data_IF_048642156507
#
_entry.id   IF_048642156507
#
_cell.length_a   1.000
_cell.length_b   1.000
_cell.length_c   1.000
_cell.angle_alpha   90.00
_cell.angle_beta   90.00
_cell.angle_gamma   90.00
#
_symmetry.space_group_name_H-M   'P 1'
#
loop_
_entity.id
_entity.type
_entity.pdbx_description
1 polymer ?
#
# COMPACT_ATOMS: atom_id res chain seq x y z
N UNK A 1 8.44 11.87 -11.28
CA UNK A 1 9.02 11.07 -9.73
C UNK A 1 7.76 10.61 -9.16
N UNK A 2 8.08 10.13 -8.35
CA UNK A 2 6.58 9.50 -7.48
C UNK A 2 6.89 9.84 -5.99
N UNK A 3 5.81 10.32 -5.30
CA UNK A 3 5.92 10.78 -3.91
C UNK A 3 5.05 9.84 -3.41
N UNK A 4 5.14 9.45 -1.73
CA UNK A 4 4.66 9.05 -0.72
C UNK A 4 4.86 9.50 0.38
N UNK A 5 3.23 9.86 1.08
CA UNK A 5 3.22 10.65 2.14
C UNK A 5 2.88 9.41 3.12
N UNK A 6 3.78 9.84 4.35
CA UNK A 6 3.45 8.95 5.76
C UNK A 6 3.62 10.18 7.36
N UNK A 7 2.32 10.02 7.76
CA UNK A 7 1.99 10.31 8.90
C UNK A 7 2.31 9.71 10.21
N UNK A 8 3.93 10.25 10.71
CA UNK A 8 4.44 9.49 11.94
C UNK A 8 3.69 10.20 13.15
N UNK A 9 3.64 8.76 13.76
CA UNK A 9 3.09 9.03 15.49
C UNK A 9 4.26 9.64 15.83
N UNK A 10 3.47 10.24 16.95
CA UNK A 10 4.36 11.04 17.67
C UNK A 10 5.66 10.48 18.59
N UNK A 11 7.17 11.07 17.90
CA UNK A 11 7.99 10.28 18.84
C UNK A 11 8.32 10.21 20.21
N UNK A 12 8.43 8.91 20.40
CA UNK A 12 8.21 8.53 21.92
C UNK A 12 9.93 8.90 22.73
N UNK A 13 9.38 10.29 23.53
CA UNK A 13 11.18 11.42 23.73
C UNK A 13 11.93 10.38 24.78
N UNK A 14 12.67 9.44 23.94
CA UNK A 14 13.88 9.14 24.71
C UNK A 14 14.85 10.45 24.54
N UNK A 15 15.73 10.54 26.15
CA UNK A 15 16.72 11.55 26.01
C UNK A 15 17.87 10.80 25.32
N UNK A 16 17.27 11.65 23.86
CA UNK A 16 19.02 11.42 23.34
C UNK A 16 18.30 12.24 22.02
N UNK A 17 19.17 12.46 20.56
CA UNK A 17 19.35 13.63 19.55
C UNK A 17 18.87 13.19 18.43
N UNK A 18 18.55 11.07 18.90
CA UNK A 18 18.26 10.66 17.72
C UNK A 18 16.88 9.98 17.65
N UNK A 19 16.00 9.97 17.14
CA UNK A 19 14.94 9.38 17.18
C UNK A 19 14.48 8.39 16.06
N UNK A 20 14.03 6.68 16.22
CA UNK A 20 13.91 5.99 15.48
C UNK A 20 12.47 5.84 14.98
N UNK A 21 11.67 6.20 13.58
CA UNK A 21 10.66 5.49 13.07
C UNK A 21 10.88 4.17 12.24
N UNK A 22 9.40 3.11 12.90
CA UNK A 22 9.59 2.39 12.19
C UNK A 22 8.95 2.13 10.60
N UNK A 23 9.43 1.98 9.79
CA UNK A 23 8.90 2.49 8.70
C UNK A 23 9.11 1.29 7.63
N UNK A 24 8.62 0.03 7.58
CA UNK A 24 9.08 -1.82 7.40
C UNK A 24 8.54 -1.36 5.66
N UNK A 25 7.71 -0.37 5.05
CA UNK A 25 7.87 -0.64 3.94
C UNK A 25 8.74 -0.03 3.36
N UNK A 26 9.75 1.33 3.83
CA UNK A 26 10.91 1.84 2.81
C UNK A 26 11.70 1.00 2.16
N UNK A 27 11.86 0.30 2.58
CA UNK A 27 12.76 -1.08 1.69
C UNK A 27 12.11 -1.15 0.71
N UNK A 28 10.78 -1.15 0.55
CA UNK A 28 10.35 -1.48 -1.19
C UNK A 28 10.79 -0.40 -2.04
N UNK A 29 11.21 1.31 -1.60
CA UNK A 29 11.34 1.86 -2.47
C UNK A 29 12.45 2.53 -3.09
N UNK A 30 13.11 2.78 -4.21
CA UNK A 30 14.45 2.87 -4.68
C UNK A 30 14.33 4.89 -4.52
N UNK A 31 14.63 5.44 -3.38
CA UNK A 31 14.54 6.15 -2.38
C UNK A 31 15.91 6.96 -2.99
N UNK A 32 14.96 8.40 -3.71
CA UNK A 32 15.73 9.59 -4.48
C UNK A 32 16.06 10.50 -3.15
N UNK A 33 15.22 11.17 -2.50
CA UNK A 33 15.40 11.56 -1.35
C UNK A 33 14.16 11.78 -0.23
N UNK A 34 14.22 12.45 0.94
CA UNK A 34 13.05 12.15 1.46
C UNK A 34 12.95 13.86 2.43
N UNK A 35 11.60 14.10 2.10
CA UNK A 35 11.20 15.12 3.36
C UNK A 35 10.53 15.09 4.56
N UNK A 36 10.69 16.14 5.49
CA UNK A 36 10.24 15.67 6.29
C UNK A 36 9.67 17.37 7.37
N UNK A 37 8.42 17.47 7.21
CA UNK A 37 7.55 18.24 7.62
C UNK A 37 7.22 18.30 9.73
N UNK A 38 7.44 19.36 10.18
CA UNK A 38 7.06 19.45 11.04
C UNK A 38 5.86 20.50 11.79
N UNK A 39 5.07 20.58 12.45
CA UNK A 39 3.65 21.30 12.56
C UNK A 39 3.53 21.79 11.10
N UNK A 40 3.74 21.19 9.83
CA UNK A 40 3.18 21.92 8.77
C UNK A 40 4.39 22.73 8.06
N UNK A 41 5.58 22.81 9.02
CA UNK A 41 7.20 23.70 8.66
C UNK A 41 7.74 22.77 8.20
N UNK A 42 8.77 22.98 7.01
CA UNK A 42 9.26 21.63 6.30
C UNK A 42 9.98 22.26 5.20
N UNK A 43 10.90 21.01 5.04
CA UNK A 43 12.02 21.32 3.79
C UNK A 43 13.07 19.97 3.71
N UNK A 44 13.93 20.23 2.53
CA UNK A 44 14.85 18.82 2.81
C UNK A 44 15.93 19.25 3.72
N UNK A 45 15.88 18.29 4.19
CA UNK A 45 16.63 18.12 5.64
C UNK A 45 17.87 16.48 5.60
N UNK A 46 18.66 17.01 6.05
CA UNK A 46 20.41 16.55 5.80
C UNK A 46 20.61 15.74 7.07
N UNK A 47 19.50 15.64 7.88
CA UNK A 47 19.33 14.71 9.15
C UNK A 47 18.75 13.63 9.22
N UNK A 48 17.84 12.92 7.97
CA UNK A 48 17.41 11.81 8.02
C UNK A 48 18.29 10.52 7.27
N UNK A 49 18.17 9.44 8.09
CA UNK A 49 19.51 8.34 7.44
C UNK A 49 18.47 7.18 7.43
N UNK A 50 18.16 6.97 6.43
CA UNK A 50 17.76 5.44 5.95
C UNK A 50 18.52 4.28 6.22
N UNK A 51 17.75 3.46 7.14
CA UNK A 51 18.13 2.09 7.86
C UNK A 51 17.76 1.22 7.42
N UNK A 52 18.08 -0.15 7.30
CA UNK A 52 17.10 -1.30 6.76
C UNK A 52 16.13 -1.55 8.37
N UNK A 53 15.04 -1.70 8.28
CA UNK A 53 13.75 -1.55 8.89
C UNK A 53 13.24 0.01 9.65
N UNK A 54 13.97 0.67 8.84
CA UNK A 54 13.10 2.13 8.84
C UNK A 54 13.70 3.90 8.96
N UNK A 55 13.58 4.45 9.37
CA UNK A 55 14.21 5.93 8.99
C UNK A 55 15.00 6.50 10.54
N UNK A 56 16.08 6.91 10.68
CA UNK A 56 16.11 7.44 11.79
C UNK A 56 16.14 8.74 11.25
N UNK A 57 15.89 9.65 12.29
CA UNK A 57 15.78 11.26 12.09
C UNK A 57 16.71 11.19 13.34
N UNK A 58 17.84 12.04 13.08
CA UNK A 58 18.87 12.81 14.11
C UNK A 58 18.53 14.32 14.27
N UNK A 59 18.33 15.09 15.03
CA UNK A 59 17.69 16.15 15.01
C UNK A 59 18.65 16.53 15.83
N UNK A 60 19.73 17.38 15.36
CA UNK A 60 20.97 18.10 16.62
C UNK A 60 20.07 19.78 16.56
N UNK A 61 19.01 20.20 16.24
CA UNK A 61 19.17 21.06 16.00
C UNK A 61 17.43 21.21 16.66
N UNK A 62 16.34 20.51 16.40
CA UNK A 62 15.40 20.85 17.14
C UNK A 62 14.84 19.66 18.28
N UNK A 63 14.27 20.41 19.38
CA UNK A 63 13.80 19.36 20.62
C UNK A 63 12.06 18.84 19.59
N UNK A 64 12.47 17.04 19.50
CA UNK A 64 11.16 16.79 18.42
C UNK A 64 10.49 16.49 19.36
N UNK A 65 9.36 17.28 20.00
CA UNK A 65 8.41 16.94 21.09
C UNK A 65 7.41 15.69 20.80
N UNK A 66 6.44 15.26 21.82
CA UNK A 66 5.79 14.41 21.41
C UNK A 66 3.97 15.11 21.35
N UNK A 67 4.08 16.55 20.97
CA UNK A 67 2.91 17.28 20.84
C UNK A 67 3.02 17.96 19.39
N UNK A 68 3.98 17.37 18.65
CA UNK A 68 4.16 17.81 17.26
C UNK A 68 3.42 16.76 16.32
N UNK A 69 3.70 17.34 15.02
CA UNK A 69 2.49 16.62 14.02
C UNK A 69 3.79 15.95 13.14
N UNK A 70 4.45 15.20 12.46
CA UNK A 70 5.26 15.12 11.56
C UNK A 70 4.62 13.99 10.66
N UNK A 71 5.18 14.88 9.35
CA UNK A 71 4.83 14.27 8.10
C UNK A 71 5.77 14.01 7.11
N UNK A 72 6.60 13.02 6.95
CA UNK A 72 7.49 12.25 5.84
C UNK A 72 6.77 12.24 4.91
N UNK A 73 7.54 13.07 3.54
CA UNK A 73 7.37 12.52 1.96
C UNK A 73 8.60 12.01 1.58
N UNK A 74 8.37 10.82 0.78
CA UNK A 74 9.12 9.97 0.32
C UNK A 74 8.94 10.23 -1.34
N UNK A 75 10.18 10.65 -1.76
CA UNK A 75 10.52 10.82 -3.43
C UNK A 75 10.78 10.03 -3.75
N UNK A 76 10.72 8.76 -4.84
CA UNK A 76 11.29 7.77 -5.36
C UNK A 76 10.71 7.54 -6.65
N UNK A 77 11.81 6.72 -7.22
CA UNK A 77 11.88 6.72 -9.15
C UNK A 77 10.77 5.02 -9.00
N UNK A 78 10.89 4.23 -8.37
CA UNK A 78 9.99 2.92 -8.31
C UNK A 78 10.53 2.07 -7.21
N UNK A 79 9.47 0.73 -7.29
CA UNK A 79 9.39 -0.05 -6.05
C UNK A 79 10.57 -0.93 -6.54
N UNK A 80 11.72 -1.42 -5.57
CA UNK A 80 12.74 -2.44 -6.20
C UNK A 80 12.34 -3.54 -5.32
N UNK A 81 11.58 -3.69 -4.26
CA UNK A 81 11.13 -5.00 -3.70
C UNK A 81 9.63 -5.05 -3.23
N UNK A 82 9.19 -5.59 -4.10
CA UNK A 82 7.48 -5.55 -3.61
C UNK A 82 7.52 -6.44 -2.78
N UNK A 83 7.77 -7.55 -2.00
CA UNK A 83 7.73 -8.36 -0.52
C UNK A 83 7.89 -7.36 0.36
N UNK A 84 9.02 -6.17 0.23
CA UNK A 84 8.48 -4.97 1.62
C UNK A 84 7.67 -4.31 1.32
N UNK A 85 6.38 -4.09 0.75
CA UNK A 85 5.04 -3.37 0.90
C UNK A 85 4.01 -4.25 1.41
N UNK A 86 4.36 -5.84 1.61
CA UNK A 86 3.21 -6.32 2.65
C UNK A 86 3.69 -7.25 3.66
N UNK A 87 5.22 -6.31 4.18
CA UNK A 87 5.72 -6.49 5.83
C UNK A 87 4.84 -7.55 6.82
N UNK A 88 3.79 -6.60 7.07
CA UNK A 88 2.08 -7.31 7.68
C UNK A 88 2.38 -8.90 7.56
N UNK A 89 2.14 -9.37 6.41
CA UNK A 89 2.10 -10.76 5.86
C UNK A 89 2.77 -11.91 6.23
N UNK A 90 2.98 -13.03 7.24
CA UNK A 90 3.17 -13.57 8.44
C UNK A 90 3.64 -14.46 7.10
N UNK A 91 3.00 -15.34 6.68
CA UNK A 91 2.69 -16.25 5.27
C UNK A 91 3.89 -15.92 4.26
N UNK A 92 5.06 -16.29 4.04
CA UNK A 92 6.06 -16.31 3.58
C UNK A 92 5.74 -16.04 1.64
N UNK A 93 4.97 -17.32 1.67
CA UNK A 93 4.78 -17.95 0.65
C UNK A 93 3.58 -17.01 -0.19
N UNK A 94 2.40 -16.33 0.42
CA UNK A 94 1.44 -15.64 0.07
C UNK A 94 1.82 -14.46 0.07
N UNK A 95 3.09 -14.04 1.00
CA UNK A 95 3.45 -12.38 0.47
C UNK A 95 4.28 -12.47 -0.84
N UNK A 96 5.00 -13.42 -1.30
CA UNK A 96 6.10 -13.47 -2.36
C UNK A 96 4.90 -13.34 -3.83
N UNK A 97 4.02 -14.44 -3.18
CA UNK A 97 2.38 -14.23 -4.53
C UNK A 97 2.61 -12.80 -5.02
N UNK A 98 1.57 -12.19 -3.64
CA UNK A 98 1.12 -10.81 -3.41
C UNK A 98 1.67 -9.54 -4.58
N UNK A 99 3.27 -9.95 -3.94
CA UNK A 99 4.47 -9.67 -4.38
C UNK A 99 4.35 -9.57 -5.89
N UNK A 100 4.26 -10.40 -6.39
CA UNK A 100 4.42 -11.02 -7.84
C UNK A 100 3.40 -10.36 -8.66
N UNK A 101 2.26 -9.99 -8.01
CA UNK A 101 1.03 -9.95 -8.49
C UNK A 101 0.92 -8.56 -8.44
N UNK A 102 1.47 -7.96 -7.43
CA UNK A 102 1.51 -6.42 -7.59
C UNK A 102 2.57 -5.85 -8.41
N UNK A 103 3.52 -6.44 -8.95
CA UNK A 103 4.27 -6.38 -10.45
C UNK A 103 3.88 -6.51 -11.20
N UNK A 104 3.32 -7.45 -11.90
CA UNK A 104 2.51 -7.21 -12.62
C UNK A 104 1.25 -6.27 -12.55
N UNK A 105 0.54 -6.04 -11.76
CA UNK A 105 -0.66 -5.14 -11.90
C UNK A 105 0.31 -3.22 -12.24
N UNK A 106 1.17 -3.25 -11.52
CA UNK A 106 2.14 -1.93 -11.93
C UNK A 106 1.99 -1.86 -13.32
N UNK A 107 2.72 -2.80 -14.29
CA UNK A 107 2.90 -2.92 -15.29
C UNK A 107 2.01 -2.73 -16.02
N UNK A 108 0.78 -3.90 -16.16
CA UNK A 108 -0.54 -3.58 -16.63
C UNK A 108 -1.17 -2.00 -16.71
N UNK A 109 -1.29 -1.47 -15.45
CA UNK A 109 -1.64 -0.65 -15.26
C UNK A 109 -1.10 0.94 -15.73
N UNK A 110 0.03 0.59 -15.50
CA UNK A 110 1.07 1.80 -16.23
C UNK A 110 0.79 1.87 -18.17
N UNK A 111 0.51 0.69 -18.86
CA UNK A 111 0.41 0.18 -20.20
C UNK A 111 -1.58 0.14 -20.32
N UNK A 112 -1.75 0.49 -19.35
CA UNK A 112 -3.34 0.74 -19.58
C UNK A 112 -4.44 -1.16 -19.87
N UNK A 113 -3.64 -1.78 -19.74
CA UNK A 113 -4.04 -2.93 -19.69
C UNK A 113 -5.02 -3.34 -18.68
N UNK A 114 -6.43 -3.02 -18.17
CA UNK A 114 -7.29 -2.92 -17.74
C UNK A 114 -7.23 -4.44 -16.78
N UNK A 115 -7.60 -5.43 -18.02
CA UNK A 115 -8.52 -6.38 -17.76
C UNK A 115 -7.47 -7.19 -16.53
N UNK A 116 -5.75 -7.44 -17.53
CA UNK A 116 -4.89 -8.17 -16.31
C UNK A 116 -4.55 -7.55 -15.37
N UNK A 117 -4.51 -6.48 -15.11
CA UNK A 117 -4.33 -5.19 -13.95
C UNK A 117 -5.50 -5.70 -12.80
N UNK A 118 -7.45 -5.72 -13.35
CA UNK A 118 -7.90 -5.79 -12.24
C UNK A 118 -7.91 -6.95 -12.02
N UNK A 119 -7.42 -8.65 -12.68
CA UNK A 119 -7.30 -10.58 -12.23
C UNK A 119 -5.95 -10.16 -11.21
N UNK A 120 -5.18 -9.60 -11.44
CA UNK A 120 -4.01 -9.12 -10.18
C UNK A 120 -4.27 -8.66 -9.14
N UNK A 121 -5.23 -7.40 -9.59
CA UNK A 121 -5.73 -6.56 -7.95
C UNK A 121 -6.54 -7.36 -7.15
N UNK A 122 -7.53 -8.64 -8.20
CA UNK A 122 -8.42 -9.20 -7.50
C UNK A 122 -7.33 -10.50 -6.40
N UNK A 123 -5.99 -10.96 -6.97
CA UNK A 123 -5.20 -12.20 -6.77
C UNK A 123 -4.94 -11.11 -5.17
N UNK A 124 -4.69 -10.06 -5.28
CA UNK A 124 -3.69 -9.37 -3.95
C UNK A 124 -5.17 -9.18 -2.97
N UNK A 125 -6.24 -8.89 -3.38
CA UNK A 125 -7.46 -8.47 -2.14
C UNK A 125 -7.50 -9.95 -1.54
N UNK A 126 -7.43 -10.85 -2.43
CA UNK A 126 -7.51 -12.37 -1.64
C UNK A 126 -6.54 -12.29 -1.07
N UNK A 127 -4.96 -12.19 -1.29
CA UNK A 127 -4.40 -12.40 0.19
C UNK A 127 -4.55 -11.26 1.23
N UNK A 128 -4.85 -10.28 0.76
CA UNK A 128 -5.10 -9.20 2.15
C UNK A 128 -6.33 -9.97 2.59
N UNK A 129 -7.46 -10.01 2.64
CA UNK A 129 -8.09 -10.59 3.50
C UNK A 129 -7.41 -11.95 4.06
N UNK A 130 -7.05 -12.68 2.89
CA UNK A 130 -6.15 -14.13 4.18
C UNK A 130 -5.39 -14.14 5.12
N UNK A 131 -4.61 -12.44 4.89
CA UNK A 131 -3.78 -12.16 5.90
C UNK A 131 -4.29 -11.68 7.17
N UNK A 132 -5.35 -11.46 6.96
CA UNK A 132 -6.44 -10.88 8.32
C UNK A 132 -7.19 -12.01 8.56
N UNK A 133 -7.02 -13.19 8.47
CA UNK A 133 -7.28 -14.57 8.80
C UNK A 133 -8.77 -14.81 8.17
N UNK A 134 -9.29 -13.86 7.07
CA UNK A 134 -10.69 -13.95 6.86
C UNK A 134 -10.36 -15.21 5.57
N UNK A 135 -10.62 -16.64 5.87
CA UNK A 135 -10.32 -17.63 5.10
C UNK A 135 -12.05 -18.24 4.70
N UNK A 136 -12.03 -18.40 3.62
CA UNK A 136 -13.34 -19.02 2.62
C UNK A 136 -13.08 -19.50 1.48
N UNK A 137 -14.39 -19.79 1.02
CA UNK A 137 -13.79 -20.99 -0.53
C UNK A 137 -13.58 -20.38 -1.82
N UNK A 138 -14.38 -19.08 -1.75
CA UNK A 138 -14.68 -18.16 -2.62
C UNK A 138 -14.54 -16.58 -2.25
N UNK A 139 -14.02 -16.03 -3.04
CA UNK A 139 -14.01 -14.56 -3.42
C UNK A 139 -14.78 -14.03 -2.65
N UNK A 140 -15.90 -14.27 -3.92
CA UNK A 140 -17.39 -13.43 -3.06
C UNK A 140 -17.59 -13.66 -1.78
N UNK A 141 -17.50 -14.75 -0.40
CA UNK A 141 -17.36 -15.36 0.64
C UNK A 141 -16.58 -14.54 1.81
N UNK A 142 -15.54 -14.55 1.01
CA UNK A 142 -14.47 -13.50 1.68
C UNK A 142 -14.83 -12.12 1.39
N UNK A 143 -15.05 -11.61 0.98
CA UNK A 143 -15.74 -10.05 0.77
C UNK A 143 -16.83 -9.97 1.66
N UNK A 144 -17.86 -10.74 1.27
CA UNK A 144 -19.04 -10.47 2.92
C UNK A 144 -18.80 -10.87 4.15
N UNK A 145 -17.83 -11.90 4.32
CA UNK A 145 -16.84 -12.31 5.70
C UNK A 145 -16.73 -10.55 6.08
N UNK A 146 -15.31 -10.11 5.37
CA UNK A 146 -14.51 -9.19 6.14
C UNK A 146 -15.50 -7.51 6.13
N UNK A 147 -16.63 -7.67 4.89
CA UNK A 147 -17.73 -6.59 5.12
C UNK A 147 -18.09 -6.84 7.00
N UNK A 148 -18.88 -7.95 6.87
CA UNK A 148 -19.42 -8.57 8.55
C UNK A 148 -18.82 -8.39 9.28
N UNK A 149 -17.39 -8.50 9.29
CA UNK A 149 -16.12 -7.90 10.77
C UNK A 149 -15.60 -6.97 10.87
N UNK A 150 -16.20 -6.00 9.45
CA UNK A 150 -15.63 -4.45 9.54
C UNK A 150 -14.28 -4.69 9.48
N UNK A 151 -13.35 -5.16 8.98
CA UNK A 151 -12.26 -5.55 8.36
C UNK A 151 -11.75 -4.76 6.96
N UNK A 152 -13.10 -4.34 6.28
CA UNK A 152 -13.04 -3.14 5.27
C UNK A 152 -14.48 -2.71 5.08
N UNK A 153 -14.27 -1.11 4.75
CA UNK A 153 -15.29 -0.22 4.30
C UNK A 153 -16.13 -1.14 3.07
N UNK A 154 -17.33 0.04 3.35
CA UNK A 154 -18.33 -0.12 1.62
C UNK A 154 -17.87 0.14 0.58
N UNK A 155 -16.83 0.71 0.53
CA UNK A 155 -16.59 1.40 -0.16
C UNK A 155 -15.16 0.21 -1.21
N UNK A 156 -14.37 -0.41 -0.08
CA UNK A 156 -13.74 -1.29 -0.14
C UNK A 156 -14.43 -2.57 -1.30
N UNK A 157 -15.45 -2.86 -0.04
CA UNK A 157 -16.56 -4.00 -0.74
C UNK A 157 -16.68 -3.90 -1.68
N UNK A 158 -17.29 -2.60 -2.29
CA UNK A 158 -17.75 -1.85 -3.64
C UNK A 158 -16.80 -2.29 -4.97
N UNK A 159 -15.81 -1.79 -4.24
CA UNK A 159 -14.95 -2.28 -5.60
C UNK A 159 -14.06 -3.62 -5.61
N UNK A 160 -13.85 -4.28 -4.29
CA UNK A 160 -13.68 -5.66 -4.62
C UNK A 160 -14.84 -6.42 -5.52
N UNK A 161 -15.84 -6.13 -5.23
CA UNK A 161 -17.17 -6.84 -6.22
C UNK A 161 -17.27 -6.45 -7.68
N UNK A 162 -16.87 -5.33 -8.08
CA UNK A 162 -16.49 -4.88 -9.32
C UNK A 162 -14.98 -5.78 -10.28
N UNK A 163 -13.96 -5.89 -8.97
CA UNK A 163 -13.06 -6.91 -9.48
C UNK A 163 -13.27 -8.42 -10.07
N UNK A 164 -14.37 -8.81 -8.73
CA UNK A 164 -14.79 -9.93 -8.86
C UNK A 164 -15.54 -10.04 -9.92
N UNK A 165 -16.12 -9.21 -10.53
CA UNK A 165 -17.14 -9.33 -12.10
C UNK A 165 -15.91 -9.07 -13.12
N UNK A 166 -15.00 -8.48 -12.80
CA UNK A 166 -14.05 -8.06 -13.60
C UNK A 166 -13.73 -9.41 -14.12
N UNK A 167 -13.28 -10.42 -13.47
CA UNK A 167 -12.82 -12.17 -13.58
C UNK A 167 -13.41 -12.60 -14.55
N UNK A 168 -14.76 -12.54 -14.53
CA UNK A 168 -15.70 -12.90 -15.28
C UNK A 168 -15.60 -12.53 -16.98
N UNK A 169 -14.56 -11.43 -17.20
CA UNK A 169 -15.07 -11.42 -18.60
C UNK A 169 -13.80 -12.17 -19.71
N UNK A 170 -12.97 -12.71 -19.06
CA UNK A 170 -11.91 -13.59 -19.43
C UNK A 170 -12.57 -14.66 -20.16
N UNK A 171 -14.13 -14.77 -19.72
CA UNK A 171 -14.85 -16.28 -20.55
C UNK A 171 -15.56 -15.47 -22.06
N UNK A 172 -15.25 -15.96 -23.24
CA UNK A 172 -15.54 -15.64 -24.20
C UNK A 172 -17.08 -15.25 -24.23
N UNK A 173 -17.84 -16.28 -23.39
CA UNK A 173 -19.36 -15.84 -23.44
C UNK A 173 -19.92 -14.67 -22.91
N UNK A 174 -19.36 -13.70 -22.58
CA UNK A 174 -18.86 -12.08 -21.90
C UNK A 174 -18.80 -11.43 -22.95
N UNK A 175 -18.69 -11.62 -24.23
CA UNK A 175 -18.28 -10.64 -25.58
C UNK A 175 -19.42 -9.22 -25.69
N UNK A 176 -20.90 -9.61 -24.86
CA UNK A 176 -21.37 -8.20 -24.64
C UNK A 176 -21.58 -8.26 -23.61
N UNK A 177 -20.79 -7.99 -22.88
CA UNK A 177 -20.45 -7.38 -21.57
C UNK A 177 -19.99 -6.09 -22.13
N UNK A 178 -19.70 -4.70 -21.31
CA UNK A 178 -18.82 -3.39 -21.50
C UNK A 178 -17.26 -4.15 -21.09
N UNK A 179 -16.18 -3.72 -21.08
CA UNK A 179 -15.12 -4.27 -21.16
C UNK A 179 -15.06 -2.64 -19.70
N UNK A 180 -13.26 -3.50 -18.99
CA UNK A 180 -13.24 -2.28 -18.03
C UNK A 180 -12.91 -0.69 -18.71
N UNK A 181 -13.63 0.22 -17.32
CA UNK A 181 -13.11 1.65 -17.85
C UNK A 181 -11.96 2.01 -17.15
N UNK A 182 -11.26 3.21 -17.69
CA UNK A 182 -10.02 3.78 -16.89
C UNK A 182 -10.75 3.90 -15.54
N UNK A 183 -12.24 4.50 -15.09
CA UNK A 183 -12.61 4.81 -13.78
C UNK A 183 -12.87 3.89 -13.02
N UNK A 184 -12.85 2.32 -13.59
CA UNK A 184 -12.62 1.14 -12.42
C UNK A 184 -11.51 1.19 -12.35
N UNK A 185 -10.48 0.82 -13.58
CA UNK A 185 -9.17 0.81 -12.82
C UNK A 185 -8.16 1.86 -11.98
N UNK A 186 -8.50 3.22 -12.23
CA UNK A 186 -8.24 4.23 -10.85
C UNK A 186 -9.03 3.76 -9.70
N UNK A 187 -10.66 3.71 -9.40
CA UNK A 187 -10.87 2.93 -8.06
C UNK A 187 -10.20 2.31 -7.63
N UNK A 188 -10.13 0.88 -8.59
CA UNK A 188 -8.90 -0.54 -7.87
C UNK A 188 -7.95 0.20 -7.50
N UNK A 189 -7.34 0.84 -8.21
CA UNK A 189 -5.56 1.15 -7.85
C UNK A 189 -5.82 2.08 -6.11
N UNK A 190 -6.58 3.28 -6.50
CA UNK A 190 -7.08 4.06 -5.26
C UNK A 190 -7.25 2.88 -4.05
N UNK A 191 -7.98 2.23 -4.36
CA UNK A 191 -8.32 1.28 -3.07
C UNK A 191 -7.27 0.15 -2.60
N UNK A 192 -6.68 -0.98 -3.42
CA UNK A 192 -5.56 -1.13 -3.22
C UNK A 192 -4.21 -0.31 -2.58
N UNK A 193 -3.87 0.58 -3.24
CA UNK A 193 -3.24 1.08 -2.45
C UNK A 193 -2.91 1.71 -0.99
N UNK A 194 -4.51 2.63 -1.08
CA UNK A 194 -5.42 2.44 0.58
C UNK A 194 -4.68 0.94 1.28
N UNK A 195 -5.65 0.07 1.08
CA UNK A 195 -5.42 -1.39 1.86
C UNK A 195 -3.98 -1.81 2.25
N UNK A 196 -3.17 -1.56 0.98
CA UNK A 196 -1.76 -1.40 1.80
C UNK A 196 -0.93 -0.54 2.82
N UNK A 197 -1.28 0.54 2.36
CA UNK A 197 -1.07 1.71 3.50
C UNK A 197 -1.63 1.58 4.71
N UNK A 198 -2.66 1.08 5.07
CA UNK A 198 -3.59 1.09 6.19
C UNK A 198 -3.74 -0.49 7.27
N UNK A 199 -3.01 -1.17 6.70
CA UNK A 199 -3.38 -2.55 6.95
C UNK A 199 -2.52 -3.07 8.20
#
# INVERSE_FOLDING_TARGET
MKSKRFILTPFQANKGITHAVSMPQIDAYAVEYIDMFYNGVGGHHHWIDIKSAGIEVTSSEYNLCTNDSYELIIHYHGIRDYEALFHFVTNASLKTRMAEFYQDAEQAFDNALWLPFSLMCGGIFEGLLLAKGVSNATFANMITTARSSGDITTDEERVMNIVRSNRNLIHASRHSNSYIARKDAMDIRTTLDKMIDNF
#
